data_IF_003447472036
#
_entry.id   IF_003447472036
#
_cell.length_a   1.000
_cell.length_b   1.000
_cell.length_c   1.000
_cell.angle_alpha   90.00
_cell.angle_beta   90.00
_cell.angle_gamma   90.00
#
_symmetry.space_group_name_H-M   'P 1'
#
loop_
_entity.id
_entity.type
_entity.pdbx_description
1 polymer ?
#
# COMPACT_ATOMS: atom_id res chain seq x y z
N UNK A 1 5.06 14.11 -18.05
CA UNK A 1 4.95 13.62 -16.56
C UNK A 1 4.50 15.51 -15.90
N UNK A 2 3.25 15.86 -15.61
CA UNK A 2 2.96 17.29 -15.15
C UNK A 2 3.48 16.72 -13.82
N UNK A 3 4.63 18.12 -13.17
CA UNK A 3 4.36 18.26 -11.98
C UNK A 3 3.28 18.19 -11.48
N UNK A 4 2.68 17.82 -10.11
CA UNK A 4 1.74 18.76 -9.27
C UNK A 4 2.49 19.04 -8.39
N UNK A 5 2.16 20.59 -8.51
CA UNK A 5 2.83 21.19 -7.66
C UNK A 5 2.68 22.06 -6.25
N UNK A 6 1.16 21.21 -5.84
CA UNK A 6 0.99 20.96 -4.31
C UNK A 6 1.62 19.82 -3.72
N UNK A 7 1.74 18.71 -4.23
CA UNK A 7 2.31 17.91 -3.16
C UNK A 7 3.52 18.26 -3.68
N UNK A 8 4.57 18.67 -4.74
CA UNK A 8 5.83 19.39 -4.27
C UNK A 8 5.84 20.08 -3.35
N UNK A 9 4.64 21.57 -2.93
CA UNK A 9 4.88 22.20 -1.91
C UNK A 9 4.74 21.67 -0.37
N UNK A 10 4.15 20.95 -0.50
CA UNK A 10 3.46 19.80 0.74
C UNK A 10 4.86 19.15 1.05
N UNK A 11 5.52 18.33 0.26
CA UNK A 11 6.56 17.47 0.68
C UNK A 11 7.75 18.57 0.86
N UNK A 12 8.18 20.06 0.05
CA UNK A 12 9.09 20.59 0.98
C UNK A 12 8.93 21.14 2.16
N UNK A 13 7.65 21.65 1.96
CA UNK A 13 7.05 21.98 3.40
C UNK A 13 7.67 21.14 4.85
N UNK A 14 7.27 19.63 4.57
CA UNK A 14 6.84 18.75 5.61
C UNK A 14 8.16 17.99 5.76
N UNK A 15 9.33 17.68 4.41
CA UNK A 15 10.69 17.37 4.68
C UNK A 15 11.95 18.08 5.04
N UNK A 16 12.16 19.33 4.62
CA UNK A 16 12.69 20.67 4.61
C UNK A 16 12.70 20.60 6.43
N UNK A 17 11.56 20.59 6.91
CA UNK A 17 11.22 21.38 8.65
C UNK A 17 12.00 20.52 9.36
N UNK A 18 12.52 19.43 9.01
CA UNK A 18 13.58 18.80 10.21
C UNK A 18 14.94 18.77 9.74
N UNK A 19 15.25 19.64 8.90
CA UNK A 19 16.62 19.09 7.92
C UNK A 19 16.47 17.93 7.31
N UNK A 20 15.86 17.11 7.20
CA UNK A 20 15.85 15.26 6.68
C UNK A 20 16.23 15.15 5.03
N UNK A 21 15.74 15.63 4.45
CA UNK A 21 15.96 16.25 2.65
C UNK A 21 16.56 17.77 2.45
N UNK A 22 17.12 18.22 1.40
CA UNK A 22 17.41 19.20 1.02
C UNK A 22 16.43 19.43 0.08
N UNK A 23 16.30 21.07 -0.23
CA UNK A 23 14.75 21.20 -1.49
C UNK A 23 15.39 20.39 -2.57
N UNK A 24 16.86 20.52 -2.76
CA UNK A 24 17.66 19.72 -4.08
C UNK A 24 17.01 18.45 -4.44
N UNK A 25 17.43 17.86 -3.10
CA UNK A 25 16.80 16.22 -3.05
C UNK A 25 15.81 15.97 -3.20
N UNK A 26 14.22 17.29 -3.02
CA UNK A 26 13.36 16.71 -3.23
C UNK A 26 12.93 17.31 -4.79
N UNK A 27 13.57 17.95 -5.12
CA UNK A 27 13.38 18.71 -6.45
C UNK A 27 13.87 17.38 -7.20
N UNK A 28 15.06 16.99 -6.41
CA UNK A 28 15.45 15.95 -7.91
C UNK A 28 14.36 14.35 -7.99
N UNK A 29 13.54 14.01 -6.86
CA UNK A 29 12.46 12.87 -6.62
C UNK A 29 11.67 13.69 -7.82
N UNK A 30 11.21 14.54 -7.81
CA UNK A 30 10.39 15.00 -8.59
C UNK A 30 10.79 15.89 -10.22
N UNK A 31 11.92 14.57 -10.75
CA UNK A 31 12.83 15.29 -11.69
C UNK A 31 13.29 16.68 -12.13
N UNK A 32 13.42 17.67 -11.06
CA UNK A 32 13.82 19.10 -11.53
C UNK A 32 15.40 18.90 -11.13
N UNK A 33 15.73 20.14 -12.00
CA UNK A 33 17.02 20.50 -11.99
C UNK A 33 17.27 21.58 -10.49
N UNK A 34 18.29 21.27 -10.12
CA UNK A 34 18.38 22.89 -8.75
C UNK A 34 18.20 24.15 -9.57
N UNK A 35 18.45 24.29 -10.80
CA UNK A 35 18.24 25.73 -10.75
C UNK A 35 16.64 26.06 -11.25
N UNK A 36 15.40 24.62 -11.50
CA UNK A 36 14.23 24.81 -11.63
C UNK A 36 13.79 25.01 -10.23
N UNK A 37 14.09 23.73 -9.57
CA UNK A 37 13.64 24.04 -7.99
C UNK A 37 13.65 25.84 -7.58
N UNK A 38 15.12 26.46 -7.57
CA UNK A 38 15.11 27.65 -7.04
C UNK A 38 13.94 28.46 -7.96
N UNK A 39 14.23 28.55 -9.18
CA UNK A 39 13.19 29.17 -9.66
C UNK A 39 11.99 29.07 -9.19
N UNK A 40 11.35 28.25 -8.60
CA UNK A 40 9.90 27.75 -8.21
C UNK A 40 9.97 28.60 -6.76
N UNK A 41 10.99 27.76 -5.76
CA UNK A 41 11.36 29.08 -4.73
C UNK A 41 11.30 30.18 -4.72
N UNK A 42 11.37 30.89 -5.76
CA UNK A 42 11.83 32.78 -6.18
C UNK A 42 10.23 32.98 -6.24
N UNK A 43 9.37 31.90 -6.89
CA UNK A 43 7.86 32.12 -7.24
C UNK A 43 7.45 32.33 -5.78
N UNK A 44 6.51 33.78 -5.27
CA UNK A 44 5.76 34.24 -4.42
C UNK A 44 4.56 33.34 -4.41
N UNK A 45 3.72 32.99 -5.90
CA UNK A 45 2.49 32.06 -5.06
C UNK A 45 3.22 30.66 -4.80
N UNK A 46 4.08 29.91 -5.26
CA UNK A 46 4.45 28.75 -5.15
C UNK A 46 4.83 28.58 -3.47
N UNK A 47 5.92 29.65 -3.23
CA UNK A 47 6.66 30.00 -1.67
C UNK A 47 5.12 29.93 -0.85
N UNK A 48 4.06 30.91 -1.18
CA UNK A 48 2.78 30.89 -0.58
C UNK A 48 2.09 29.18 0.10
N UNK A 49 2.08 28.75 -1.39
CA UNK A 49 1.79 27.03 -1.17
C UNK A 49 2.57 26.58 -0.17
N UNK A 50 3.74 26.50 -0.12
CA UNK A 50 4.84 25.88 0.67
C UNK A 50 4.32 26.39 2.25
N UNK A 51 4.40 27.62 2.75
CA UNK A 51 3.74 28.31 3.64
C UNK A 51 2.70 27.57 4.48
N UNK A 52 1.82 27.87 3.61
CA UNK A 52 0.25 27.31 4.36
C UNK A 52 0.53 25.84 4.17
N UNK A 53 1.11 25.04 3.59
CA UNK A 53 1.48 23.26 4.52
C UNK A 53 2.18 23.60 5.46
N UNK A 54 2.95 24.58 5.62
CA UNK A 54 3.72 24.51 7.01
C UNK A 54 2.77 24.68 7.84
N UNK A 55 2.46 25.72 7.79
CA UNK A 55 1.11 26.58 8.94
C UNK A 55 -0.06 25.26 8.89
N UNK A 56 -0.19 24.62 8.23
CA UNK A 56 -1.36 23.38 8.41
C UNK A 56 -0.38 22.43 9.36
N UNK A 57 0.83 22.42 9.26
CA UNK A 57 1.48 20.70 10.41
C UNK A 57 1.82 21.55 11.44
N UNK A 58 1.28 22.47 11.85
CA UNK A 58 1.28 23.27 13.30
C UNK A 58 2.70 23.46 14.14
N UNK A 59 2.78 24.19 14.93
CA UNK A 59 4.23 24.58 15.62
C UNK A 59 4.64 23.33 16.26
N UNK A 60 4.13 22.15 16.95
CA UNK A 60 4.84 21.28 17.33
C UNK A 60 5.23 20.29 16.83
N UNK A 61 6.09 19.72 17.73
CA UNK A 61 7.32 18.64 17.02
C UNK A 61 6.57 17.13 16.93
N UNK A 62 5.44 16.92 17.66
CA UNK A 62 4.60 15.85 17.82
C UNK A 62 3.52 15.85 16.24
N UNK A 63 3.16 17.23 15.71
CA UNK A 63 2.40 17.09 14.98
C UNK A 63 3.58 17.21 13.28
N UNK A 64 4.28 18.04 13.48
CA UNK A 64 4.99 17.54 12.30
C UNK A 64 5.70 16.03 12.19
N UNK A 65 6.13 15.51 13.21
CA UNK A 65 6.27 13.79 13.28
C UNK A 65 5.16 12.89 12.27
N UNK A 66 3.64 13.53 12.93
CA UNK A 66 2.12 12.68 12.43
C UNK A 66 2.28 13.37 11.02
N UNK A 67 2.59 14.38 10.55
CA UNK A 67 2.75 14.97 9.52
C UNK A 67 4.07 13.93 8.01
N UNK A 68 5.17 13.82 8.87
CA UNK A 68 5.56 13.14 8.05
C UNK A 68 5.47 11.26 8.20
N UNK A 69 4.95 11.01 9.43
CA UNK A 69 3.98 10.00 9.22
C UNK A 69 3.17 9.11 8.16
N UNK A 70 2.34 10.47 8.14
CA UNK A 70 1.15 10.51 6.61
C UNK A 70 1.47 10.47 5.72
N UNK A 71 2.84 11.32 5.56
CA UNK A 71 3.09 11.19 3.95
C UNK A 71 3.87 9.73 3.80
N UNK A 72 4.71 9.23 5.26
CA UNK A 72 5.44 8.06 4.50
C UNK A 72 4.13 6.73 4.72
N UNK A 73 2.75 6.91 5.17
CA UNK A 73 1.69 6.08 4.82
C UNK A 73 1.24 6.10 3.57
N UNK A 74 0.76 7.64 2.99
CA UNK A 74 0.33 7.65 1.72
C UNK A 74 1.48 7.30 0.64
N UNK A 75 2.42 7.59 0.76
CA UNK A 75 3.81 6.91 -0.20
C UNK A 75 3.78 5.42 -0.20
N UNK A 76 3.48 4.92 0.95
CA UNK A 76 3.83 2.89 0.86
C UNK A 76 2.42 2.42 0.72
N UNK A 77 1.24 3.31 0.84
CA UNK A 77 -0.34 2.99 0.28
C UNK A 77 0.19 2.88 -1.63
N UNK A 78 0.25 4.22 -2.25
CA UNK A 78 0.71 4.45 -3.49
C UNK A 78 1.29 2.97 -3.87
N UNK A 79 3.01 2.63 -3.73
CA UNK A 79 3.72 1.89 -4.01
C UNK A 79 3.09 0.60 -3.75
N UNK A 80 1.94 0.16 -3.04
CA UNK A 80 1.25 -1.28 -2.50
C UNK A 80 0.47 -0.96 -3.75
N UNK A 81 -0.24 -0.34 -4.03
CA UNK A 81 -1.52 0.37 -5.15
C UNK A 81 -1.04 -0.18 -6.20
N UNK A 82 0.31 0.53 -6.73
CA UNK A 82 0.87 0.51 -8.48
C UNK A 82 1.39 -1.09 -8.73
N UNK A 83 1.92 -1.60 -7.17
CA UNK A 83 2.40 -3.06 -6.98
C UNK A 83 1.38 -3.89 -7.34
N UNK A 84 0.13 -3.80 -6.44
CA UNK A 84 -1.25 -4.43 -6.97
C UNK A 84 -1.60 -5.46 -8.33
N UNK A 85 -1.51 -3.42 -9.05
CA UNK A 85 -1.98 -3.37 -10.40
C UNK A 85 -1.12 -3.75 -11.23
N UNK A 86 0.68 -4.15 -11.18
CA UNK A 86 1.26 -4.30 -12.17
C UNK A 86 1.01 -5.64 -12.75
N UNK A 87 1.08 -5.25 -14.03
CA UNK A 87 1.36 -6.28 -15.38
C UNK A 87 2.50 -7.59 -15.46
N UNK A 88 3.36 -6.46 -14.21
CA UNK A 88 4.97 -7.14 -14.71
C UNK A 88 5.12 -8.38 -13.68
N UNK A 89 4.76 -7.81 -12.46
CA UNK A 89 5.17 -8.23 -11.12
C UNK A 89 4.44 -9.78 -11.40
N UNK A 90 5.45 -10.57 -9.79
CA UNK A 90 4.49 -12.09 -10.05
C UNK A 90 3.12 -11.54 -9.04
N UNK A 91 2.16 -12.65 -9.69
CA UNK A 91 0.73 -13.21 -8.82
C UNK A 91 1.12 -13.21 -7.28
N UNK A 92 2.00 -13.97 -6.65
CA UNK A 92 2.14 -13.66 -5.07
C UNK A 92 2.56 -12.44 -4.97
N UNK A 93 3.02 -11.42 -5.49
CA UNK A 93 3.39 -10.27 -4.64
C UNK A 93 2.11 -9.33 -5.12
N UNK A 94 1.87 -9.17 -5.75
CA UNK A 94 0.50 -8.80 -6.42
C UNK A 94 -0.92 -9.01 -5.21
N UNK A 95 -0.76 -10.34 -4.60
CA UNK A 95 -1.87 -10.96 -4.13
C UNK A 95 -1.36 -10.22 -2.24
N UNK A 96 0.36 -9.98 -2.15
CA UNK A 96 0.13 -9.32 -1.07
C UNK A 96 0.34 -8.39 -0.81
N UNK A 97 0.24 -7.45 -1.51
CA UNK A 97 0.18 -5.88 -1.84
C UNK A 97 -1.25 -5.70 -1.60
N UNK A 98 -2.25 -6.36 -2.09
CA UNK A 98 -3.66 -6.33 -2.16
C UNK A 98 -3.94 -6.82 -0.53
N UNK A 99 -3.57 -7.63 0.02
CA UNK A 99 -3.78 -8.08 1.38
C UNK A 99 -2.93 -6.78 2.30
N UNK A 100 -2.06 -6.56 2.28
CA UNK A 100 -1.84 -5.23 2.71
C UNK A 100 -2.95 -3.82 2.55
N UNK A 101 -3.19 -3.48 1.43
CA UNK A 101 -4.17 -2.06 0.94
C UNK A 101 -5.32 -2.82 2.14
N UNK A 102 -5.45 -4.03 1.84
CA UNK A 102 -7.26 -4.43 2.35
C UNK A 102 -6.87 -4.20 4.25
N UNK A 103 -5.71 -4.52 4.25
CA UNK A 103 -5.74 -4.36 5.99
C UNK A 103 -5.51 -2.91 6.75
N UNK A 104 -4.88 -2.35 5.73
CA UNK A 104 -4.80 -0.65 6.06
C UNK A 104 -6.03 0.11 5.88
N UNK A 105 -7.09 -0.72 4.93
CA UNK A 105 -8.17 -0.41 4.38
C UNK A 105 -8.94 -1.01 5.82
N UNK A 106 -8.83 -1.56 6.34
CA UNK A 106 -10.17 -2.56 7.60
C UNK A 106 -10.82 -3.01 6.72
N UNK A 107 -10.53 -3.57 5.76
CA UNK A 107 -11.39 -4.45 4.95
C UNK A 107 -10.67 -5.84 4.85
N UNK A 108 -11.76 -6.02 6.32
CA UNK A 108 -11.51 -7.73 6.54
C UNK A 108 -12.35 -7.99 4.94
N UNK A 109 -11.19 -9.16 4.71
CA UNK A 109 -12.10 -10.12 3.48
C UNK A 109 -12.89 -10.75 4.07
N UNK A 110 -13.90 -10.88 2.83
CA UNK A 110 -14.75 -11.36 3.13
C UNK A 110 -14.61 -13.19 3.07
N UNK A 111 -15.08 -13.60 4.50
CA UNK A 111 -15.08 -14.80 4.31
C UNK A 111 -15.52 -15.96 3.39
N UNK A 112 -15.07 -16.24 2.26
CA UNK A 112 -15.42 -17.08 1.64
C UNK A 112 -15.40 -18.11 2.40
N UNK A 113 -16.19 -19.22 2.79
CA UNK A 113 -16.09 -20.46 3.77
C UNK A 113 -14.97 -21.10 3.82
N UNK A 114 -14.09 -20.99 4.62
CA UNK A 114 -12.87 -21.65 4.07
C UNK A 114 -13.42 -23.25 4.37
N UNK A 115 -12.84 -23.38 3.09
CA UNK A 115 -12.78 -24.91 2.97
C UNK A 115 -12.73 -25.46 3.94
N UNK A 116 -13.07 -25.35 4.57
CA UNK A 116 -13.27 -26.79 5.68
C UNK A 116 -12.72 -28.18 5.09
N UNK A 117 -11.84 -28.76 5.12
CA UNK A 117 -11.73 -30.13 4.42
C UNK A 117 -11.44 -30.63 2.98
N UNK A 118 -9.72 -30.02 2.64
CA UNK A 118 -9.33 -30.90 1.65
C UNK A 118 -7.83 -30.93 2.03
N UNK A 119 -7.86 -31.76 2.94
CA UNK A 119 -5.91 -31.83 3.12
C UNK A 119 -5.73 -32.52 1.92
N UNK A 120 -4.98 -31.86 1.39
CA UNK A 120 -4.26 -31.92 -0.13
C UNK A 120 -2.83 -33.02 0.34
N UNK A 121 -3.17 -34.22 0.37
CA UNK A 121 -2.04 -35.32 1.01
C UNK A 121 -1.30 -35.70 -0.33
N UNK A 122 -0.47 -34.65 -0.82
CA UNK A 122 0.37 -34.68 -2.04
C UNK A 122 1.53 -36.17 -1.35
N UNK A 123 1.35 -37.06 -1.84
CA UNK A 123 1.84 -38.38 -1.65
C UNK A 123 2.83 -38.34 -2.84
N UNK A 124 4.03 -37.69 -2.99
CA UNK A 124 5.20 -37.99 -3.94
C UNK A 124 5.50 -39.50 -3.79
N UNK A 125 4.65 -39.97 -4.43
CA UNK A 125 4.79 -41.45 -5.25
C UNK A 125 4.95 -42.39 -6.39
N UNK A 126 5.75 -42.18 -7.04
CA UNK A 126 5.76 -42.78 -8.57
C UNK A 126 4.51 -44.46 -8.79
N UNK A 127 3.94 -43.91 -10.04
CA UNK A 127 3.00 -44.98 -10.29
C UNK A 127 1.40 -45.10 -10.13
N UNK A 128 0.64 -44.80 -11.11
CA UNK A 128 -0.41 -45.66 -11.34
C UNK A 128 -1.84 -44.87 -11.29
N UNK A 129 -3.06 -44.23 -12.13
CA UNK A 129 -3.96 -43.69 -12.46
C UNK A 129 -4.76 -42.70 -11.89
N UNK A 130 -5.60 -41.79 -12.59
CA UNK A 130 -6.32 -41.09 -11.95
C UNK A 130 -7.72 -41.57 -10.85
N UNK A 131 -7.81 -40.76 -10.28
CA UNK A 131 -9.15 -41.60 -9.59
C UNK A 131 -10.66 -41.01 -10.37
N UNK A 132 -11.39 -42.01 -10.64
CA UNK A 132 -12.63 -41.74 -10.89
C UNK A 132 -13.52 -40.73 -10.17
N UNK A 133 -14.01 -39.96 -9.99
CA UNK A 133 -14.77 -39.53 -9.55
C UNK A 133 -16.05 -39.88 -9.15
N UNK A 134 -16.64 -40.59 -7.94
CA UNK A 134 -17.66 -41.29 -7.44
C UNK A 134 -18.71 -40.45 -7.00
N UNK A 135 -19.88 -39.75 -7.60
CA UNK A 135 -20.52 -39.33 -6.70
C UNK A 135 -21.46 -40.14 -5.86
N UNK A 136 -21.10 -39.32 -4.47
CA UNK A 136 -21.80 -40.30 -3.17
C UNK A 136 -23.24 -39.49 -3.13
N UNK A 137 -24.32 -40.31 -3.00
CA UNK A 137 -26.06 -39.57 -2.76
C UNK A 137 -26.14 -39.30 -1.35
N UNK A 138 -26.89 -38.26 -1.14
CA UNK A 138 -27.05 -38.07 0.20
C UNK A 138 -27.82 -39.18 1.13
N UNK A 139 -27.23 -39.52 1.79
CA UNK A 139 -27.95 -40.47 3.31
C UNK A 139 -27.99 -39.99 4.01
N UNK A 140 -29.08 -39.18 5.00
CA UNK A 140 -29.86 -39.68 6.33
C UNK A 140 -29.07 -39.51 7.53
N UNK A 141 -29.46 -38.07 8.21
CA UNK A 141 -29.04 -38.01 9.40
C UNK A 141 -29.58 -39.42 10.49
N UNK A 142 -28.46 -39.74 11.53
CA UNK A 142 -28.64 -40.54 12.53
C UNK A 142 -28.69 -39.90 13.87
N UNK A 143 -29.65 -39.26 14.57
CA UNK A 143 -29.10 -38.87 15.91
C UNK A 143 -29.03 -40.12 16.58
N UNK A 144 -27.81 -40.64 18.05
CA UNK A 144 -28.18 -41.09 18.99
C UNK A 144 -27.16 -40.92 19.99
N UNK A 145 -27.65 -40.94 21.59
CA UNK A 145 -27.11 -40.47 22.87
C UNK A 145 -25.90 -40.96 23.07
N UNK A 146 -25.57 -40.31 23.84
CA UNK A 146 -24.10 -40.59 25.00
C UNK A 146 -24.47 -41.54 26.29
N UNK A 147 -23.79 -42.58 26.60
CA UNK A 147 -23.94 -42.59 28.29
C UNK A 147 -22.83 -41.52 28.50
#
# INVERSE_FOLDING_TARGET
>A
MTIDLDSLARDLAVLTANRLYSEEEIGAAYDLSPSDINKLLDDPDFNARVSAHRDKIGDGRTDLLRAQAKLMSESNLRDLFELSRSTKEKTSDKLKAMAAIAEIADIKPRNEQQFSGMVLNVNFGSDMTPPSVAQLTPMEVIEHEQP
#
